data_IF_626322529860
#
_entry.id   IF_626322529860
#
_cell.length_a   1.000
_cell.length_b   1.000
_cell.length_c   1.000
_cell.angle_alpha   90.00
_cell.angle_beta   90.00
_cell.angle_gamma   90.00
#
_symmetry.space_group_name_H-M   'P 1'
#
loop_
_entity.id
_entity.type
_entity.pdbx_description
1 polymer ?
#
# COMPACT_ATOMS: atom_id res chain seq x y z
N UNK A 1 17.16 -6.27 -14.88
CA UNK A 1 15.96 -6.11 -14.04
C UNK A 1 16.28 -5.65 -12.95
N UNK A 2 16.46 -4.70 -11.98
CA UNK A 2 16.53 -4.39 -11.05
C UNK A 2 15.71 -3.61 -9.99
N UNK A 3 15.94 -4.02 -8.82
CA UNK A 3 14.49 -3.34 -7.63
C UNK A 3 14.88 -3.11 -6.58
N UNK A 4 15.07 -1.36 -6.95
CA UNK A 4 15.14 -0.71 -5.99
C UNK A 4 14.37 0.35 -5.21
N UNK A 5 14.71 1.60 -4.17
CA UNK A 5 13.64 2.21 -4.39
C UNK A 5 13.96 3.39 -5.46
N UNK A 6 12.84 4.08 -6.23
CA UNK A 6 12.38 4.86 -6.85
C UNK A 6 13.47 6.09 -7.22
N UNK A 7 14.03 6.52 -8.03
CA UNK A 7 14.37 8.13 -8.40
C UNK A 7 13.68 8.66 -9.14
N UNK A 8 13.88 10.38 -8.56
CA UNK A 8 12.99 11.06 -9.18
C UNK A 8 12.19 11.41 -10.69
N UNK A 9 13.43 10.60 -11.30
CA UNK A 9 13.14 10.60 -12.72
C UNK A 9 12.25 9.31 -13.23
N UNK A 10 11.74 8.18 -12.24
CA UNK A 10 10.73 7.14 -12.54
C UNK A 10 9.25 7.68 -11.71
N UNK A 11 9.67 8.67 -11.19
CA UNK A 11 8.18 9.10 -10.41
C UNK A 11 7.17 9.20 -11.44
N UNK A 12 7.36 10.25 -13.03
CA UNK A 12 6.14 10.19 -14.02
C UNK A 12 5.61 8.62 -14.19
N UNK A 13 6.39 7.57 -14.47
CA UNK A 13 6.55 6.74 -14.70
C UNK A 13 5.77 5.46 -13.48
N UNK A 14 5.99 5.71 -12.32
CA UNK A 14 5.12 4.99 -11.22
C UNK A 14 3.36 5.96 -11.15
N UNK A 15 3.74 7.10 -11.78
CA UNK A 15 1.96 7.63 -11.54
C UNK A 15 0.93 7.05 -13.09
N UNK A 16 1.67 7.06 -14.12
CA UNK A 16 1.59 5.98 -15.23
C UNK A 16 1.07 4.75 -15.27
N UNK A 17 1.70 3.72 -14.38
CA UNK A 17 1.51 2.50 -13.91
C UNK A 17 0.35 2.55 -12.89
N UNK A 18 0.43 3.13 -12.15
CA UNK A 18 -0.12 3.55 -11.32
C UNK A 18 -2.08 3.48 -11.92
N UNK A 19 -2.07 4.64 -13.14
CA UNK A 19 -3.02 4.44 -13.71
C UNK A 19 -3.36 3.76 -14.65
N UNK A 20 -2.25 3.06 -15.32
CA UNK A 20 -3.00 1.69 -15.96
C UNK A 20 -3.59 0.69 -15.18
N UNK A 21 -2.93 0.56 -13.81
CA UNK A 21 -3.57 -0.25 -12.83
C UNK A 21 -4.47 -0.48 -12.58
N UNK A 22 -5.09 0.80 -12.02
CA UNK A 22 -5.93 0.75 -10.98
C UNK A 22 -7.13 1.44 -11.57
N UNK A 23 -6.97 2.72 -12.83
CA UNK A 23 -7.66 3.22 -13.55
C UNK A 23 -8.17 4.29 -12.80
N UNK A 24 -7.68 4.77 -11.32
CA UNK A 24 -7.95 6.21 -10.56
C UNK A 24 -7.86 7.18 -10.79
N UNK A 25 -8.49 8.18 -10.58
CA UNK A 25 -8.11 9.55 -11.25
C UNK A 25 -7.10 10.31 -11.09
N UNK A 26 -6.31 11.20 -11.90
CA UNK A 26 -5.14 11.96 -12.16
C UNK A 26 -5.30 12.75 -10.73
N UNK A 27 -6.67 13.36 -10.39
CA UNK A 27 -6.77 13.98 -9.16
C UNK A 27 -6.12 13.12 -7.61
N UNK A 28 -6.72 11.89 -7.67
CA UNK A 28 -6.41 10.76 -7.07
C UNK A 28 -5.11 10.59 -6.80
N UNK A 29 -4.37 10.40 -7.97
CA UNK A 29 -3.12 10.09 -7.95
C UNK A 29 -2.04 11.36 -7.66
N UNK A 30 -2.77 12.42 -7.69
CA UNK A 30 -1.77 13.62 -7.56
C UNK A 30 -1.59 13.64 -6.12
N UNK A 31 -3.00 13.76 -5.87
CA UNK A 31 -2.99 13.86 -4.11
C UNK A 31 -1.77 12.85 -3.67
N UNK A 32 -2.21 11.56 -3.61
CA UNK A 32 -1.05 10.81 -3.42
C UNK A 32 -0.10 11.08 -3.38
N UNK A 33 0.34 11.17 -4.89
CA UNK A 33 1.92 11.62 -4.66
C UNK A 33 2.40 13.12 -4.24
N UNK A 34 1.50 14.07 -3.56
CA UNK A 34 1.63 15.05 -3.22
C UNK A 34 1.56 14.83 -0.92
N UNK A 35 1.02 13.95 -0.70
CA UNK A 35 0.74 13.65 0.34
C UNK A 35 1.29 12.29 1.26
N UNK A 36 1.58 11.17 0.08
CA UNK A 36 1.24 10.01 1.11
C UNK A 36 2.45 9.26 0.45
N UNK A 37 2.72 9.54 -0.89
CA UNK A 37 3.95 9.22 -1.49
C UNK A 37 5.37 9.76 -0.57
N UNK A 38 6.00 8.64 -0.75
CA UNK A 38 7.62 8.61 -0.17
C UNK A 38 8.35 7.55 -0.87
N UNK A 39 9.50 8.23 -1.57
CA UNK A 39 10.54 7.16 -2.23
C UNK A 39 10.81 5.83 -1.38
N UNK A 40 11.19 6.35 0.08
CA UNK A 40 11.79 5.26 0.75
C UNK A 40 10.65 4.78 1.19
N UNK A 41 9.47 4.56 1.27
CA UNK A 41 8.51 3.75 1.23
C UNK A 41 7.69 3.30 0.05
N UNK A 42 8.71 2.93 -1.12
CA UNK A 42 8.42 2.61 -2.44
C UNK A 42 9.24 1.47 -2.81
N UNK A 43 9.08 0.16 -3.50
CA UNK A 43 10.03 -0.58 -4.04
C UNK A 43 9.43 -0.72 -5.93
N UNK A 44 10.63 -0.02 -6.31
CA UNK A 44 10.14 -0.47 -8.27
C UNK A 44 11.18 -1.01 -8.83
N UNK A 45 10.66 -2.21 -9.67
CA UNK A 45 11.41 -2.87 -10.65
C UNK A 45 11.52 -2.27 -11.85
N UNK A 46 12.75 -2.07 -12.11
CA UNK A 46 13.10 -1.34 -13.99
C UNK A 46 13.54 -2.61 -14.47
N UNK A 47 13.15 -2.48 -15.60
CA UNK A 47 14.09 -3.34 -17.15
C UNK A 47 14.50 -2.16 -17.98
N UNK A 48 15.70 -1.79 -18.40
CA UNK A 48 16.11 -0.99 -19.51
C UNK A 48 15.43 0.86 -19.28
N UNK A 49 15.41 1.43 -17.54
CA UNK A 49 15.46 2.44 -17.38
C UNK A 49 13.62 2.51 -17.08
N UNK A 50 13.05 1.78 -17.85
CA UNK A 50 11.51 1.65 -17.89
C UNK A 50 11.18 1.15 -16.21
N UNK A 51 9.82 1.53 -15.28
CA UNK A 51 9.08 0.61 -14.19
C UNK A 51 8.32 -0.22 -14.91
N UNK A 52 8.66 -1.50 -14.43
CA UNK A 52 7.84 -2.52 -14.61
C UNK A 52 6.80 -3.00 -13.91
N UNK A 53 7.24 -2.83 -12.56
CA UNK A 53 6.41 -3.49 -11.75
C UNK A 53 6.87 -1.79 -10.24
N UNK A 54 5.72 -2.11 -9.73
CA UNK A 54 6.04 -1.01 -8.19
C UNK A 54 4.83 -1.83 -7.12
N UNK A 55 5.45 -1.41 -5.96
CA UNK A 55 5.07 -0.99 -4.40
C UNK A 55 4.72 -0.34 -3.66
N UNK A 56 4.15 -0.16 -2.90
CA UNK A 56 4.12 1.01 -1.54
C UNK A 56 3.95 0.45 -0.57
N UNK A 57 4.24 1.26 0.56
CA UNK A 57 3.53 0.98 1.74
C UNK A 57 3.33 2.18 2.94
N UNK A 58 2.40 2.34 4.04
CA UNK A 58 2.29 2.84 4.97
C UNK A 58 2.92 2.30 6.22
N UNK A 59 3.57 2.65 7.24
CA UNK A 59 3.70 2.48 8.96
C UNK A 59 2.31 2.22 9.23
N UNK A 60 2.34 0.83 9.66
CA UNK A 60 0.91 0.47 10.17
C UNK A 60 1.67 0.09 11.60
N UNK A 61 0.60 -0.13 12.99
CA UNK A 61 0.74 -0.89 14.05
C UNK A 61 -0.26 -1.85 14.08
N UNK A 62 -0.07 -3.24 14.32
CA UNK A 62 -0.70 -4.09 14.62
C UNK A 62 -0.37 -4.89 15.59
N UNK A 63 -1.47 -5.11 16.56
CA UNK A 63 -1.17 -6.04 17.93
C UNK A 63 -0.02 -5.52 18.89
N UNK A 64 0.14 -3.92 18.41
CA UNK A 64 1.72 -3.62 19.39
C UNK A 64 2.75 -4.13 18.41
N UNK A 65 2.69 -4.47 17.27
CA UNK A 65 3.82 -4.86 16.38
C UNK A 65 3.94 -3.79 15.18
N UNK A 66 5.56 -3.32 14.91
CA UNK A 66 5.51 -2.48 13.85
C UNK A 66 4.87 -3.80 12.07
N UNK A 67 4.54 -3.41 11.55
CA UNK A 67 4.24 -3.56 10.07
C UNK A 67 4.02 -2.34 9.17
N UNK A 68 4.36 -2.87 8.12
CA UNK A 68 4.45 -2.02 6.49
C UNK A 68 2.57 -2.91 6.15
N UNK A 69 1.40 -1.84 5.82
CA UNK A 69 0.78 -1.89 4.94
C UNK A 69 0.95 -1.78 3.31
N UNK A 70 0.59 -2.70 2.84
CA UNK A 70 1.39 -3.01 1.56
C UNK A 70 -0.06 -2.66 0.89
N UNK A 71 0.50 -1.33 -0.31
CA UNK A 71 -0.52 -0.52 -1.02
C UNK A 71 -0.38 -0.47 -2.31
N UNK A 72 -1.26 -0.17 -3.45
CA UNK A 72 -0.93 -0.28 -4.81
C UNK A 72 0.39 -1.27 -5.44
N UNK A 73 -0.04 -2.24 -5.00
CA UNK A 73 1.03 -3.92 -5.63
C UNK A 73 0.70 -3.60 -7.32
N UNK A 74 1.64 -3.32 -8.52
CA UNK A 74 1.19 -3.54 -10.10
C UNK A 74 2.59 -4.03 -10.39
N UNK A 75 1.53 -4.26 -11.53
CA UNK A 75 2.89 -5.13 -12.88
C UNK A 75 2.28 -4.71 -13.81
N UNK A 76 3.27 -3.68 -14.77
CA UNK A 76 2.75 -3.57 -15.59
C UNK A 76 2.49 -4.82 -16.92
N UNK A 77 1.80 -4.48 -17.60
CA UNK A 77 0.65 -5.66 -18.22
C UNK A 77 1.77 -6.35 -19.23
N UNK A 78 2.56 -5.59 -20.39
CA UNK A 78 3.87 -5.85 -20.72
C UNK A 78 4.82 -6.83 -19.93
N UNK A 79 4.94 -7.01 -18.66
CA UNK A 79 5.59 -7.63 -17.82
C UNK A 79 5.11 -8.50 -16.76
N UNK A 80 3.99 -8.52 -17.07
CA UNK A 80 3.00 -9.60 -16.62
C UNK A 80 3.82 -11.11 -16.93
N UNK A 81 3.65 -12.29 -16.06
CA UNK A 81 3.29 -13.66 -15.97
C UNK A 81 5.36 -13.92 -16.22
N UNK A 82 6.08 -12.90 -15.70
CA UNK A 82 7.43 -12.85 -15.76
C UNK A 82 8.11 -12.88 -14.16
N UNK A 83 6.90 -13.09 -13.04
CA UNK A 83 7.63 -13.57 -11.85
C UNK A 83 7.72 -12.30 -10.97
N UNK A 84 7.73 -11.11 -12.06
CA UNK A 84 8.27 -9.78 -11.26
C UNK A 84 7.39 -9.64 -10.01
N UNK A 85 6.21 -9.81 -9.79
CA UNK A 85 5.40 -9.17 -8.84
C UNK A 85 6.03 -9.95 -7.09
N UNK A 86 6.24 -11.63 -7.51
CA UNK A 86 7.41 -12.37 -6.65
C UNK A 86 8.11 -11.77 -6.79
N UNK A 87 9.19 -11.67 -7.63
CA UNK A 87 10.75 -10.97 -7.06
C UNK A 87 10.44 -9.35 -6.25
N UNK A 88 9.53 -8.34 -6.72
CA UNK A 88 8.91 -7.28 -5.90
C UNK A 88 8.84 -7.58 -4.24
N UNK A 89 7.75 -8.23 -4.42
CA UNK A 89 7.59 -8.61 -3.58
C UNK A 89 8.62 -9.33 -2.25
N UNK A 90 9.17 -9.93 -2.33
CA UNK A 90 10.62 -10.97 -1.97
C UNK A 90 11.22 -10.08 -1.32
N UNK A 91 11.67 -9.03 -2.13
CA UNK A 91 12.71 -7.41 -2.19
C UNK A 91 12.02 -6.72 -1.14
N UNK A 92 10.81 -6.44 -1.19
CA UNK A 92 10.26 -5.64 -0.07
C UNK A 92 9.93 -6.17 1.05
N UNK A 93 9.85 -7.56 1.14
CA UNK A 93 9.86 -8.10 2.79
C UNK A 93 11.16 -8.10 2.95
N UNK A 94 12.51 -8.84 2.19
CA UNK A 94 13.70 -8.32 2.88
C UNK A 94 13.66 -6.79 3.39
N UNK A 95 13.76 -5.60 2.92
CA UNK A 95 13.96 -4.28 2.88
C UNK A 95 13.06 -3.86 4.13
N UNK A 96 12.04 -4.60 4.47
CA UNK A 96 10.87 -3.87 5.58
C UNK A 96 11.61 -5.01 6.97
N UNK A 97 12.14 -6.05 6.44
CA UNK A 97 13.15 -6.96 7.78
C UNK A 97 13.95 -6.32 8.10
N UNK A 98 14.99 -5.66 6.93
CA UNK A 98 16.19 -4.70 7.49
C UNK A 98 15.77 -3.34 8.13
N UNK A 99 14.55 -2.81 8.15
CA UNK A 99 14.06 -1.63 8.59
C UNK A 99 13.39 -2.32 10.25
N UNK A 100 13.48 -3.15 10.30
CA UNK A 100 12.93 -3.77 11.84
C UNK A 100 10.88 -3.61 11.49
N UNK A 101 10.59 -3.72 10.83
CA UNK A 101 9.16 -4.46 10.46
C UNK A 101 8.64 -5.82 11.09
N UNK A 102 8.19 -6.26 11.80
CA UNK A 102 7.92 -7.35 11.83
C UNK A 102 6.55 -8.01 11.34
N UNK A 103 6.48 -7.69 10.17
CA UNK A 103 5.73 -8.29 9.08
C UNK A 103 5.08 -7.31 7.96
N UNK A 104 4.11 -7.76 7.00
CA UNK A 104 3.83 -7.14 6.42
C UNK A 104 2.05 -6.65 6.22
N UNK A 105 1.45 -6.30 5.87
CA UNK A 105 0.20 -6.74 5.77
C UNK A 105 -0.96 -6.18 4.35
N UNK A 106 -1.26 -6.77 4.11
CA UNK A 106 -1.86 -6.15 2.91
C UNK A 106 -3.78 -6.51 2.36
N UNK A 107 -4.42 -6.36 2.24
CA UNK A 107 -5.77 -6.01 1.56
C UNK A 107 -6.01 -6.95 -0.15
N UNK A 108 -6.34 -8.47 -0.02
CA UNK A 108 -6.41 -8.08 -2.01
C UNK A 108 -7.83 -7.94 -2.24
N UNK A 109 -7.62 -7.30 -3.41
CA UNK A 109 -8.89 -6.57 -4.03
C UNK A 109 -9.84 -8.25 -4.14
N UNK A 110 -9.48 -9.31 -4.81
CA UNK A 110 -10.45 -10.47 -5.20
C UNK A 110 -9.94 -12.13 -4.44
N UNK A 111 -10.57 -12.90 -4.76
CA UNK A 111 -10.10 -14.22 -4.19
C UNK A 111 -8.86 -14.88 -5.32
N UNK A 112 -8.44 -14.31 -6.23
CA UNK A 112 -7.85 -14.52 -7.16
C UNK A 112 -6.11 -14.19 -6.17
N UNK A 113 -6.08 -12.65 -5.97
CA UNK A 113 -4.93 -12.20 -5.33
C UNK A 113 -4.64 -12.82 -4.07
N UNK A 114 -5.71 -13.25 -3.46
CA UNK A 114 -5.77 -13.79 -2.10
C UNK A 114 -5.37 -15.58 -2.20
N UNK A 115 -5.33 -16.18 -2.98
CA UNK A 115 -4.63 -17.49 -3.30
C UNK A 115 -3.23 -16.96 -3.98
N UNK A 116 -2.64 -16.07 -4.71
CA UNK A 116 -1.90 -15.75 -5.09
C UNK A 116 -0.70 -14.75 -3.85
N UNK A 117 -1.19 -14.49 -3.23
CA UNK A 117 -0.79 -13.89 -2.00
C UNK A 117 -0.35 -15.17 -1.09
N UNK A 118 -1.07 -16.15 -0.78
CA UNK A 118 -0.86 -17.20 -0.11
C UNK A 118 0.08 -18.09 -1.07
N UNK A 119 0.82 -17.81 -1.85
CA UNK A 119 1.73 -18.87 -2.34
C UNK A 119 2.65 -18.27 -2.29
N UNK A 120 2.84 -16.96 -1.65
CA UNK A 120 4.06 -16.27 -1.46
C UNK A 120 3.78 -15.88 0.42
N UNK A 121 2.93 -17.39 0.75
CA UNK A 121 3.11 -16.50 2.47
C UNK A 121 2.46 -15.88 3.14
N UNK A 122 1.37 -15.42 2.18
CA UNK A 122 0.48 -14.47 3.24
C UNK A 122 -0.42 -15.51 3.64
N UNK A 123 -0.98 -15.11 4.91
CA UNK A 123 -2.13 -15.81 5.73
C UNK A 123 -2.86 -14.56 6.22
N UNK A 124 -4.25 -15.02 6.44
CA UNK A 124 -5.99 -14.30 6.62
C UNK A 124 -4.84 -14.10 8.56
N UNK A 125 -5.06 -12.67 8.72
CA UNK A 125 -4.79 -12.39 10.17
C UNK A 125 -5.97 -11.46 10.74
N UNK A 126 -6.84 -11.06 9.65
CA UNK A 126 -7.52 -10.07 10.23
C UNK A 126 -9.11 -10.22 8.86
N UNK A 127 -9.89 -9.35 9.71
CA UNK A 127 -11.31 -9.39 8.51
C UNK A 127 -11.46 -7.66 8.54
N UNK A 128 -11.76 -6.67 7.69
CA UNK A 128 -12.36 -6.01 7.23
C UNK A 128 -14.04 -6.43 7.37
N UNK A 129 -14.74 -5.57 8.46
CA UNK A 129 -16.04 -5.24 8.41
C UNK A 129 -16.73 -4.21 7.45
N UNK A 130 -17.52 -4.38 6.50
CA UNK A 130 -17.71 -3.44 6.13
C UNK A 130 -19.88 -2.95 6.59
N UNK A 131 -19.92 -1.98 6.57
CA UNK A 131 -21.34 -1.69 7.43
C UNK A 131 -21.41 -0.54 6.32
N UNK A 132 -23.38 -0.86 6.27
CA UNK A 132 -23.84 0.45 5.17
C UNK A 132 -24.91 1.25 6.63
N UNK A 133 -25.46 2.51 6.58
CA UNK A 133 -25.84 2.77 7.47
C UNK A 133 -26.75 4.13 6.62
N UNK A 134 -28.18 4.11 6.65
CA UNK A 134 -28.91 5.07 6.27
C UNK A 134 -28.90 6.64 6.11
N UNK A 135 -28.70 7.32 4.97
CA UNK A 135 -28.23 8.57 5.19
C UNK A 135 -29.31 9.52 5.90
N UNK A 136 -28.19 10.00 7.41
CA UNK A 136 -28.76 10.58 8.74
C UNK A 136 -28.69 12.27 8.09
N UNK A 137 -29.25 13.15 9.50
CA UNK A 137 -29.47 14.51 8.72
C UNK A 137 -27.56 14.61 8.74
N UNK A 138 -27.48 15.87 7.75
CA UNK A 138 -26.11 16.55 7.85
C UNK A 138 -25.67 16.88 8.62
N UNK A 139 -24.39 16.19 8.92
CA UNK A 139 -23.67 16.44 10.20
C UNK A 139 -22.82 17.57 9.51
N UNK A 140 -22.06 18.55 10.32
CA UNK A 140 -21.32 19.51 10.03
C UNK A 140 -19.69 19.41 10.06
N UNK A 141 -19.05 19.21 9.47
CA UNK A 141 -17.40 17.88 9.31
C UNK A 141 -16.87 19.90 10.06
N UNK A 142 -15.84 19.37 10.44
CA UNK A 142 -14.79 20.30 10.77
C UNK A 142 -13.06 19.42 10.71
N UNK A 143 -12.36 20.26 9.76
CA UNK A 143 -11.38 19.74 10.46
C UNK A 143 -10.40 19.57 11.16
N UNK A 144 -10.05 18.74 11.22
CA UNK A 144 -8.98 17.76 12.48
C UNK A 144 -7.07 17.83 12.08
N UNK A 145 -6.33 18.24 13.01
CA UNK A 145 -5.39 17.87 13.27
C UNK A 145 -4.64 16.63 12.55
N UNK A 146 -3.63 16.72 11.82
CA UNK A 146 -3.02 15.05 12.09
C UNK A 146 -2.98 14.69 13.84
N UNK A 147 -2.11 15.15 14.46
CA UNK A 147 -2.08 14.60 16.11
C UNK A 147 -3.86 14.55 16.53
N UNK A 148 -4.75 15.56 16.31
CA UNK A 148 -5.78 14.93 16.52
C UNK A 148 -6.87 13.98 16.06
N UNK A 149 -6.24 13.39 14.41
CA UNK A 149 -7.00 12.35 13.76
C UNK A 149 -6.29 11.43 14.37
N UNK A 150 -5.02 11.30 14.72
CA UNK A 150 -4.34 10.11 14.86
C UNK A 150 -4.69 9.53 16.39
N UNK A 151 -5.36 10.59 17.46
CA UNK A 151 -5.50 10.01 18.21
C UNK A 151 -6.81 9.84 18.65
N UNK A 152 -8.19 10.43 17.49
CA UNK A 152 -9.80 9.62 17.61
C UNK A 152 -9.32 8.68 17.25
N UNK A 153 -8.85 8.47 16.18
CA UNK A 153 -8.15 6.59 15.84
C UNK A 153 -7.83 5.95 16.51
N UNK A 154 -7.12 5.83 17.71
CA UNK A 154 -6.40 5.06 18.59
C UNK A 154 -7.94 4.90 19.22
N UNK A 155 -8.67 6.15 19.55
CA UNK A 155 -9.89 5.92 20.64
C UNK A 155 -10.97 5.39 20.38
N UNK A 156 -11.34 5.27 18.88
CA UNK A 156 -12.37 4.79 18.50
C UNK A 156 -12.24 2.90 17.16
N UNK A 157 -10.55 2.76 17.55
CA UNK A 157 -10.79 1.64 16.47
C UNK A 157 -10.28 0.62 17.62
N UNK A 158 -10.68 -0.83 17.32
CA UNK A 158 -10.43 -1.98 18.45
C UNK A 158 -9.04 -1.75 18.77
N UNK A 159 -8.85 -1.93 19.65
CA UNK A 159 -7.41 -2.42 20.22
C UNK A 159 -6.45 -3.61 19.31
N UNK A 160 -7.27 -4.80 18.93
CA UNK A 160 -6.86 -5.92 18.21
C UNK A 160 -6.33 -5.11 16.51
N UNK A 161 -7.19 -4.03 16.07
CA UNK A 161 -7.12 -3.47 14.82
C UNK A 161 -6.04 -3.03 14.36
N UNK A 162 -5.68 -2.89 13.23
CA UNK A 162 -4.45 -2.22 12.14
C UNK A 162 -4.90 -0.70 12.11
N UNK A 163 -3.67 -0.34 12.38
CA UNK A 163 -4.21 1.48 12.69
C UNK A 163 -2.53 1.55 11.97
N UNK A 164 -3.01 2.37 11.00
CA UNK A 164 -2.37 2.87 9.46
C UNK A 164 -1.67 4.20 9.87
N UNK A 165 -0.61 4.63 10.07
CA UNK A 165 0.57 5.63 10.25
C UNK A 165 1.15 6.44 9.16
N UNK A 166 0.92 8.07 9.10
CA UNK A 166 1.87 8.44 8.13
C UNK A 166 0.59 9.69 7.67
#
# INVERSE_FOLDING_TARGET
>A
MEIDYPTGVQEPQLRALWQLSFGDSEEFIAGFFAGGYCPRRCRCAAENGNVAAALYWFDAEFRGQKFAYLYAVATHPDFRNRGLCRALMADAAACLTGRGYDGALLMPHDSGLRKMYGRMGYRDCCTVSEFSCDAGEAVALRPVSDAEFARLRREYLPPDGVIQEG
#
